data_IF_993742501480
#
_entry.id   IF_993742501480
#
_cell.length_a   1.000
_cell.length_b   1.000
_cell.length_c   1.000
_cell.angle_alpha   90.00
_cell.angle_beta   90.00
_cell.angle_gamma   90.00
#
_symmetry.space_group_name_H-M   'P 1'
#
loop_
_entity.id
_entity.type
_entity.pdbx_description
1 polymer ?
#
# COMPACT_ATOMS: atom_id res chain seq x y z
N UNK A 1 -3.58 -3.44 15.73
CA UNK A 1 -3.34 -1.98 14.97
C UNK A 1 -3.90 -1.73 13.66
N UNK A 2 -5.20 -0.79 13.20
CA UNK A 2 -5.53 -0.53 11.72
C UNK A 2 -4.12 0.55 11.48
N UNK A 3 -4.52 0.70 9.70
CA UNK A 3 -4.14 1.88 9.28
C UNK A 3 -4.38 1.77 7.51
N UNK A 4 -3.94 3.05 7.19
CA UNK A 4 -3.44 3.35 5.77
C UNK A 4 -2.07 3.04 5.72
N UNK A 5 -1.70 2.01 4.37
CA UNK A 5 -0.37 1.86 4.19
C UNK A 5 -0.40 2.09 2.47
N UNK A 6 1.16 2.86 2.27
CA UNK A 6 1.41 3.77 0.97
C UNK A 6 2.94 3.03 0.76
N UNK A 7 3.21 2.11 -0.30
CA UNK A 7 4.24 1.88 -0.51
C UNK A 7 4.53 2.00 -2.03
N UNK A 8 5.62 2.72 -2.65
CA UNK A 8 6.10 3.28 -3.75
C UNK A 8 7.33 2.64 -3.64
N UNK A 9 7.41 1.85 -4.82
CA UNK A 9 9.01 1.61 -5.40
C UNK A 9 9.27 1.53 -6.62
N UNK A 10 10.86 1.91 -7.10
CA UNK A 10 11.20 2.19 -8.26
C UNK A 10 11.03 0.81 -9.55
N UNK A 11 10.92 1.76 -10.54
CA UNK A 11 10.47 0.57 -10.79
C UNK A 11 11.49 0.93 -13.03
N UNK A 12 12.14 0.01 -13.03
CA UNK A 12 13.17 0.16 -14.45
C UNK A 12 14.37 0.14 -13.54
N UNK A 13 16.11 0.26 -14.51
CA UNK A 13 16.83 0.00 -14.04
C UNK A 13 17.55 1.46 -13.90
N UNK A 14 18.69 1.69 -12.58
CA UNK A 14 18.92 2.87 -12.25
C UNK A 14 20.50 3.10 -13.03
N UNK A 15 21.01 2.32 -14.07
CA UNK A 15 22.28 2.42 -14.65
C UNK A 15 23.10 0.89 -13.69
N UNK A 16 23.00 0.17 -13.10
CA UNK A 16 23.64 -1.05 -12.32
C UNK A 16 23.21 -2.17 -12.88
N UNK A 17 23.49 -3.30 -12.25
CA UNK A 17 22.82 -4.77 -12.66
C UNK A 17 21.58 -5.35 -12.18
N UNK A 18 21.19 -3.83 -11.48
CA UNK A 18 19.76 -4.27 -10.53
C UNK A 18 18.25 -4.01 -11.34
N UNK A 19 17.39 -4.55 -11.83
CA UNK A 19 15.83 -4.34 -12.21
C UNK A 19 15.41 -3.79 -10.97
N UNK A 20 14.72 -3.09 -10.63
CA UNK A 20 13.70 -2.56 -9.58
C UNK A 20 12.39 -3.06 -10.45
N UNK A 21 11.27 -3.47 -9.73
CA UNK A 21 10.45 -4.27 -10.16
C UNK A 21 8.96 -3.39 -10.02
N UNK A 22 9.07 -2.17 -9.53
CA UNK A 22 7.82 -1.07 -9.31
C UNK A 22 6.70 -1.48 -8.79
N UNK A 23 6.75 -2.51 -7.91
CA UNK A 23 5.53 -3.30 -7.34
C UNK A 23 4.68 -2.22 -6.27
N UNK A 24 4.57 -1.35 -6.33
CA UNK A 24 3.95 -0.01 -5.50
C UNK A 24 2.75 -0.81 -5.32
N UNK A 25 2.60 -0.19 -4.00
CA UNK A 25 0.88 -0.59 -3.34
C UNK A 25 0.25 0.37 -2.34
N UNK A 26 -1.10 0.27 -2.37
CA UNK A 26 -2.02 1.04 -1.34
C UNK A 26 -2.68 0.07 -0.41
N UNK A 27 -2.95 0.00 0.81
CA UNK A 27 -3.26 -1.02 1.60
C UNK A 27 -4.05 -0.31 2.87
N UNK A 28 -4.85 -0.89 3.09
CA UNK A 28 -5.72 -0.67 4.34
C UNK A 28 -6.85 -1.67 5.26
N UNK A 29 -5.61 -1.97 6.54
CA UNK A 29 -6.22 -2.74 7.52
C UNK A 29 -5.77 -4.05 7.08
N UNK A 30 -4.83 -4.66 6.33
CA UNK A 30 -4.73 -5.61 6.17
C UNK A 30 -5.18 -6.17 4.74
N UNK A 31 -6.39 -4.96 3.57
CA UNK A 31 -6.59 -5.31 2.50
C UNK A 31 -5.30 -4.74 1.37
N UNK A 32 -5.27 -5.46 0.05
CA UNK A 32 -4.55 -4.18 -0.66
C UNK A 32 -6.00 -3.88 -1.63
N UNK A 33 -5.45 -2.63 -2.20
CA UNK A 33 -7.26 -1.73 -2.73
C UNK A 33 -5.97 -1.37 -3.99
N UNK A 34 -4.75 -1.24 -4.54
CA UNK A 34 -4.10 -0.94 -5.82
C UNK A 34 -2.34 -1.78 -5.59
N UNK A 35 -2.12 -2.21 -6.48
CA UNK A 35 -0.80 -2.22 -7.00
C UNK A 35 -0.63 -2.39 -8.33
N UNK A 36 0.81 -1.77 -8.88
CA UNK A 36 1.00 -1.57 -9.91
C UNK A 36 1.38 -3.10 -10.37
N UNK A 37 1.56 -2.94 -11.92
CA UNK A 37 2.36 -4.71 -12.35
C UNK A 37 3.73 -4.65 -11.77
N UNK A 38 3.83 -5.66 -11.30
CA UNK A 38 5.46 -6.09 -11.22
C UNK A 38 6.11 -6.43 -12.67
N UNK A 39 7.44 -5.54 -13.08
CA UNK A 39 7.78 -5.21 -14.50
C UNK A 39 6.99 -4.98 -15.59
N UNK A 40 7.23 -4.05 -15.95
CA UNK A 40 6.47 -3.22 -17.07
C UNK A 40 8.14 -2.11 -18.03
N UNK A 41 7.12 -1.99 -19.13
CA UNK A 41 7.95 -1.21 -20.34
C UNK A 41 7.64 0.25 -20.37
N UNK A 42 6.31 0.41 -19.21
CA UNK A 42 6.36 2.09 -19.44
C UNK A 42 7.23 2.39 -18.10
N UNK A 43 7.77 3.41 -18.68
CA UNK A 43 8.73 4.59 -17.96
C UNK A 43 8.09 5.15 -16.48
N UNK A 44 6.68 5.25 -16.65
CA UNK A 44 5.39 5.66 -15.38
C UNK A 44 4.49 4.90 -14.76
N UNK A 45 3.94 5.06 -14.01
CA UNK A 45 2.73 4.08 -13.43
C UNK A 45 2.08 4.84 -12.63
N UNK A 46 1.06 5.52 -12.14
CA UNK A 46 0.35 5.77 -11.01
C UNK A 46 -1.00 4.75 -10.72
N UNK A 47 -0.90 4.49 -9.54
CA UNK A 47 -2.19 3.80 -9.04
C UNK A 47 -3.14 4.67 -8.24
N UNK A 48 -4.79 4.75 -7.92
CA UNK A 48 -5.27 5.29 -7.55
C UNK A 48 -6.21 4.75 -6.84
N UNK A 49 -6.21 5.02 -4.91
CA UNK A 49 -7.73 4.01 -4.44
C UNK A 49 -8.16 5.35 -3.56
N UNK A 50 -9.49 5.27 -3.53
CA UNK A 50 -10.45 6.21 -2.52
C UNK A 50 -10.66 5.05 -1.81
N UNK A 51 -10.41 5.69 0.07
CA UNK A 51 -10.27 4.45 0.73
C UNK A 51 -11.24 5.99 2.11
N UNK A 52 -12.25 4.91 2.73
CA UNK A 52 -12.59 5.28 3.87
C UNK A 52 -12.05 5.40 4.98
N UNK A 53 -11.62 6.32 5.62
CA UNK A 53 -10.78 6.76 6.85
C UNK A 53 -11.50 6.07 7.86
N UNK A 54 -13.00 6.12 7.99
CA UNK A 54 -14.15 5.33 9.21
C UNK A 54 -13.33 3.93 9.42
N UNK A 55 -13.38 3.20 8.11
CA UNK A 55 -12.87 1.89 8.22
C UNK A 55 -11.77 1.72 9.16
N UNK A 56 -11.00 2.25 8.90
CA UNK A 56 -9.61 2.50 10.10
C UNK A 56 -9.79 2.62 11.17
N UNK A 57 -10.96 3.84 11.37
CA UNK A 57 -11.05 3.98 12.80
C UNK A 57 -12.11 2.70 14.03
N UNK A 58 -13.05 2.20 13.00
CA UNK A 58 -13.96 1.42 13.09
C UNK A 58 -12.50 0.06 13.93
N UNK A 59 -11.96 -0.20 12.12
CA UNK A 59 -11.18 -1.65 12.64
C UNK A 59 -10.01 -1.40 14.01
N UNK A 60 -9.54 -0.06 14.29
CA UNK A 60 -8.99 -0.12 15.30
C UNK A 60 -9.39 -0.43 16.33
N UNK A 61 -11.06 0.41 17.13
CA UNK A 61 -11.97 -0.10 18.25
C UNK A 61 -12.15 -1.20 18.12
N UNK A 62 -12.58 -1.89 17.23
CA UNK A 62 -12.70 -3.81 17.11
C UNK A 62 -11.34 -4.46 17.62
N UNK A 63 -10.18 -4.07 17.91
CA UNK A 63 -8.77 -4.70 18.18
C UNK A 63 -8.25 -3.92 19.13
N UNK A 64 -8.96 -3.02 20.06
CA UNK A 64 -8.49 -2.36 20.90
C UNK A 64 -9.23 -3.26 22.21
N UNK A 65 -8.58 -4.16 23.16
CA UNK A 65 -9.00 -4.22 24.75
C UNK A 65 -9.15 -3.11 25.10
N UNK A 66 -10.72 -2.88 25.87
CA UNK A 66 -10.65 -1.79 27.00
C UNK A 66 -9.43 -1.88 28.44
N UNK A 67 -8.80 -0.81 28.53
CA UNK A 67 -7.42 -1.27 29.50
C UNK A 67 -8.37 -0.70 31.19
N UNK A 68 -10.13 -0.77 31.47
CA UNK A 68 -10.81 -0.51 32.07
C UNK A 68 -11.64 -1.35 32.73
N UNK A 69 -11.27 -2.43 32.90
CA UNK A 69 -11.75 -3.29 34.10
C UNK A 69 -10.60 -3.80 35.33
#
# INVERSE_FOLDING_TARGET
>A
IGGVYLFSNHRGCDGDRIYYDGSSSIAQNGKLYAQIHQFDIEDTCVATAVLDLNETILYRGKNSSNRYE
#
